data_IF_015583832073
#
_entry.id   IF_015583832073
#
_cell.length_a   1.000
_cell.length_b   1.000
_cell.length_c   1.000
_cell.angle_alpha   90.00
_cell.angle_beta   90.00
_cell.angle_gamma   90.00
#
_symmetry.space_group_name_H-M   'P 1'
#
loop_
_entity.id
_entity.type
_entity.pdbx_description
1 polymer ?
#
# COMPACT_ATOMS: atom_id res chain seq x y z
N UNK A 1 0.24 26.00 12.95
CA UNK A 1 -1.50 25.22 12.43
C UNK A 1 -1.00 23.74 12.31
N UNK A 2 -1.90 23.08 12.64
CA UNK A 2 -1.32 21.85 11.31
C UNK A 2 -1.80 21.15 10.02
N UNK A 3 -1.44 20.86 9.26
CA UNK A 3 -1.85 20.61 7.44
C UNK A 3 -1.77 19.37 7.12
N UNK A 4 -2.70 18.73 6.88
CA UNK A 4 -2.90 17.42 6.29
C UNK A 4 -2.74 17.61 5.08
N UNK A 5 -1.68 16.87 4.58
CA UNK A 5 -1.30 16.54 2.89
C UNK A 5 -1.82 14.99 2.86
N UNK A 6 -2.77 14.78 1.25
CA UNK A 6 -2.04 13.57 1.03
C UNK A 6 -1.76 13.44 -0.27
N UNK A 7 -0.94 12.74 0.37
CA UNK A 7 0.41 12.54 -0.94
C UNK A 7 -0.09 10.72 -1.69
N UNK A 8 0.10 10.65 -3.02
CA UNK A 8 -0.07 9.29 -3.95
C UNK A 8 -1.64 9.14 -4.05
N UNK A 9 -2.47 8.62 -4.13
CA UNK A 9 -1.22 7.10 -4.69
C UNK A 9 -0.69 6.71 -6.49
N UNK A 10 -1.05 7.89 -6.91
CA UNK A 10 -0.80 8.26 -8.36
C UNK A 10 0.48 9.14 -8.65
N UNK A 11 1.26 9.83 -7.27
CA UNK A 11 2.64 10.65 -7.29
C UNK A 11 3.50 9.76 -7.87
N UNK A 12 4.53 10.39 -8.74
CA UNK A 12 5.47 9.64 -9.26
C UNK A 12 6.85 9.32 -7.59
N UNK A 13 6.73 9.89 -6.82
CA UNK A 13 7.33 8.97 -5.93
C UNK A 13 6.72 8.05 -4.89
N UNK A 14 5.74 7.42 -4.81
CA UNK A 14 5.05 6.32 -4.58
C UNK A 14 5.67 5.21 -5.72
N UNK A 15 6.72 4.50 -5.48
CA UNK A 15 6.95 3.28 -5.82
C UNK A 15 5.80 2.32 -6.09
N UNK A 16 4.65 2.24 -6.81
CA UNK A 16 3.84 1.37 -6.67
C UNK A 16 2.05 2.38 -6.45
N UNK A 17 1.49 1.49 -5.94
CA UNK A 17 -0.17 2.16 -5.29
C UNK A 17 0.02 2.51 -3.51
N UNK A 18 1.18 3.36 -3.04
CA UNK A 18 1.43 3.82 -2.00
C UNK A 18 0.28 5.52 -1.82
N UNK A 19 -0.47 4.96 -0.99
CA UNK A 19 -1.07 6.58 -0.28
C UNK A 19 -0.50 6.66 1.07
N UNK A 20 -0.33 7.81 1.44
CA UNK A 20 0.38 8.34 2.59
C UNK A 20 -0.51 9.88 3.07
N UNK A 21 -1.20 9.73 4.38
CA UNK A 21 -1.70 11.36 4.94
C UNK A 21 -0.71 11.58 5.75
N UNK A 22 -0.55 12.56 5.55
CA UNK A 22 1.20 13.23 6.36
C UNK A 22 0.38 14.78 6.96
N UNK A 23 0.91 14.76 8.50
CA UNK A 23 0.62 15.47 8.94
C UNK A 23 1.83 16.77 9.19
N UNK A 24 1.89 17.73 8.73
CA UNK A 24 3.07 18.57 8.83
C UNK A 24 2.73 19.80 9.86
N UNK A 25 3.67 20.65 10.84
CA UNK A 25 4.01 21.63 11.10
C UNK A 25 4.95 22.36 10.42
N UNK A 26 4.57 23.23 9.62
CA UNK A 26 5.12 23.27 8.35
C UNK A 26 6.35 23.08 7.72
N UNK A 27 7.28 22.48 7.47
CA UNK A 27 8.30 21.73 6.83
C UNK A 27 8.56 20.45 8.09
N UNK A 28 7.95 20.19 8.99
CA UNK A 28 8.72 19.10 10.07
C UNK A 28 7.54 18.03 9.72
N UNK A 29 7.45 16.51 9.52
CA UNK A 29 6.10 16.03 10.15
C UNK A 29 6.34 15.42 10.98
N UNK A 30 4.98 15.49 11.32
CA UNK A 30 4.56 14.97 13.08
C UNK A 30 3.84 13.70 13.17
N UNK A 31 3.21 13.53 12.06
CA UNK A 31 2.64 12.22 11.86
C UNK A 31 2.46 11.66 10.25
N UNK A 32 2.24 10.54 9.95
CA UNK A 32 2.68 9.62 8.97
C UNK A 32 1.46 8.75 8.75
N UNK A 33 0.17 8.87 8.38
CA UNK A 33 -0.65 7.42 7.80
C UNK A 33 -0.90 6.68 6.96
N UNK A 34 0.17 5.49 6.36
CA UNK A 34 -0.19 4.69 5.62
C UNK A 34 -1.56 4.38 4.90
N UNK A 35 -1.64 4.25 4.19
CA UNK A 35 -2.98 4.26 3.74
C UNK A 35 -2.77 2.76 2.90
N UNK A 36 -3.17 1.51 2.85
CA UNK A 36 -2.54 0.47 2.74
C UNK A 36 -3.82 -0.69 1.53
N UNK A 37 -3.34 -1.52 1.29
CA UNK A 37 -4.40 -2.25 0.56
C UNK A 37 -5.02 -2.08 -1.25
N UNK A 38 -4.00 -0.77 -1.48
CA UNK A 38 -4.35 -0.82 -2.91
C UNK A 38 -4.07 -2.00 -3.98
N UNK A 39 -3.27 -2.84 -3.44
CA UNK A 39 -2.80 -3.62 -4.58
C UNK A 39 -3.35 -5.27 -3.81
N UNK A 40 -4.19 -5.15 -2.71
CA UNK A 40 -4.90 -6.40 -2.16
C UNK A 40 -5.26 -7.11 -3.19
N UNK A 41 -4.89 -8.05 -3.46
CA UNK A 41 -5.83 -9.29 -4.61
C UNK A 41 -6.30 -10.45 -3.94
N UNK A 42 -6.32 -11.04 -2.32
CA UNK A 42 -6.70 -11.63 -1.91
C UNK A 42 -5.88 -13.34 -2.13
N UNK A 43 -5.05 -12.87 -1.82
CA UNK A 43 -3.49 -14.32 -2.73
C UNK A 43 -4.11 -15.65 -1.56
N UNK A 44 -4.29 -15.27 -0.59
CA UNK A 44 -4.63 -15.86 0.62
C UNK A 44 -5.71 -17.16 0.47
N UNK A 45 -6.74 -16.13 0.00
CA UNK A 45 -8.04 -16.88 -0.35
C UNK A 45 -8.08 -17.31 -1.67
N UNK A 46 -7.26 -17.03 -2.67
CA UNK A 46 -7.05 -17.85 -3.66
C UNK A 46 -6.26 -19.51 -3.20
N UNK A 47 -5.19 -19.07 -2.50
CA UNK A 47 -4.65 -20.29 -2.05
C UNK A 47 -5.77 -21.31 -1.60
N UNK A 48 -6.69 -20.99 -0.52
CA UNK A 48 -7.95 -21.97 0.03
C UNK A 48 -7.86 -23.05 -1.35
N UNK A 49 -8.77 -22.34 -2.33
CA UNK A 49 -9.16 -23.04 -3.72
C UNK A 49 -7.93 -23.93 -4.67
N UNK A 50 -7.03 -23.84 -4.08
CA UNK A 50 -5.82 -24.34 -5.32
C UNK A 50 -5.24 -25.30 -4.82
N UNK A 51 -4.61 -25.83 -5.24
CA UNK A 51 -3.58 -27.06 -4.90
C UNK A 51 -1.94 -26.72 -4.64
N UNK A 52 -1.16 -27.08 -3.81
CA UNK A 52 -0.09 -26.57 -4.11
C UNK A 52 0.86 -26.26 -5.19
N UNK A 53 1.01 -27.28 -5.92
CA UNK A 53 1.41 -26.83 -7.49
C UNK A 53 0.83 -25.84 -8.02
N UNK A 54 -0.66 -25.27 -7.77
CA UNK A 54 -1.35 -24.45 -8.62
C UNK A 54 -1.14 -23.50 -8.34
N UNK A 55 -0.83 -23.02 -6.89
CA UNK A 55 -0.78 -21.47 -6.11
C UNK A 55 0.89 -21.04 -6.35
N UNK A 56 1.83 -22.31 -6.91
CA UNK A 56 3.38 -22.06 -6.67
C UNK A 56 3.37 -20.33 -7.36
N UNK A 57 2.84 -20.25 -8.31
CA UNK A 57 3.09 -18.76 -9.35
C UNK A 57 2.89 -17.66 -8.53
N UNK A 58 1.68 -17.94 -7.65
CA UNK A 58 1.41 -16.79 -7.16
C UNK A 58 2.53 -16.16 -6.11
N UNK A 59 3.54 -17.16 -5.87
CA UNK A 59 3.78 -16.97 -4.26
C UNK A 59 5.10 -15.35 -4.77
N UNK A 60 5.59 -15.61 -6.30
CA UNK A 60 6.77 -15.19 -6.87
C UNK A 60 5.89 -13.59 -7.25
N UNK A 61 4.72 -13.31 -7.09
CA UNK A 61 3.90 -12.38 -7.18
C UNK A 61 3.53 -11.50 -6.02
N UNK A 62 3.88 -11.40 -4.97
CA UNK A 62 3.59 -10.82 -3.81
C UNK A 62 4.59 -9.53 -3.78
#
# INVERSE_FOLDING_TARGET
DLMIVNMGPQHPSMHGVLRLIVTLDGEDVIDCEPILGYLHRGMEKIAENRTIIQYLPYVTRI
#
